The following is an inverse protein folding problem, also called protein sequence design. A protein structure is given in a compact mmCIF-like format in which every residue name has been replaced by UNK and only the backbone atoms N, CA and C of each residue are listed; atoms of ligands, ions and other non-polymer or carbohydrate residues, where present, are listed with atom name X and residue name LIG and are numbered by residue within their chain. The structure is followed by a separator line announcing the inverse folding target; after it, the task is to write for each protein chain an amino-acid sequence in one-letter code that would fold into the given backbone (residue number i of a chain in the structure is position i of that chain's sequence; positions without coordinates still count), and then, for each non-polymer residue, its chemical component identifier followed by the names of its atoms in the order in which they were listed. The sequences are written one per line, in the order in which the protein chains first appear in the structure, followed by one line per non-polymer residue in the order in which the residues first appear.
data_IF_788385345846
#
_entry.id   IF_788385345846
#
_cell.length_a   1.000
_cell.length_b   1.000
_cell.length_c   1.000
_cell.angle_alpha   90.00
_cell.angle_beta   90.00
_cell.angle_gamma   90.00
#
_symmetry.space_group_name_H-M   'P 1'
#
loop_
_entity.id
_entity.type
_entity.pdbx_description
1 polymer ?
#
# COMPACT_ATOMS: atom_id res chain seq x y z
N UNK A 1 11.50 65.28 50.61
CA UNK A 1 12.35 63.75 50.32
C UNK A 1 11.20 63.10 49.88
N UNK A 2 11.80 62.65 48.27
CA UNK A 2 11.11 61.64 47.62
C UNK A 2 11.39 60.00 48.03
N UNK A 3 10.25 59.01 47.93
CA UNK A 3 10.07 58.15 48.11
C UNK A 3 9.06 57.24 48.83
N UNK A 4 8.56 55.93 47.97
CA UNK A 4 8.49 55.61 46.82
C UNK A 4 7.42 54.39 46.73
N UNK A 5 6.04 55.03 45.84
CA UNK A 5 5.10 53.69 45.56
C UNK A 5 5.40 53.02 44.98
N UNK A 6 5.75 51.49 45.44
CA UNK A 6 5.73 50.58 44.56
C UNK A 6 4.78 50.32 43.48
N UNK A 7 5.11 50.25 42.19
CA UNK A 7 3.98 49.77 41.30
C UNK A 7 4.58 48.39 41.31
N UNK A 8 3.35 47.38 41.38
CA UNK A 8 3.73 45.98 40.98
C UNK A 8 3.32 45.74 39.49
N UNK A 9 4.50 45.18 38.62
CA UNK A 9 4.59 45.19 37.23
C UNK A 9 4.06 43.78 37.08
N UNK A 10 2.58 43.94 36.11
CA UNK A 10 1.74 42.23 36.09
C UNK A 10 2.72 41.91 34.75
N UNK A 11 3.22 40.89 34.97
CA UNK A 11 3.04 39.69 33.80
C UNK A 11 2.16 39.58 32.71
N UNK A 12 1.88 39.99 31.85
CA UNK A 12 1.23 39.98 30.42
C UNK A 12 1.77 38.04 30.17
N UNK A 13 0.84 37.48 30.38
CA UNK A 13 1.00 35.72 30.47
C UNK A 13 0.55 35.89 29.36
N UNK A 14 1.44 35.04 28.23
CA UNK A 14 2.19 34.80 26.84
C UNK A 14 1.02 33.39 27.18
N UNK A 15 -0.23 33.37 26.69
CA UNK A 15 -1.31 31.87 26.35
C UNK A 15 -0.32 31.39 24.90
N UNK A 16 0.51 30.62 25.44
CA UNK A 16 0.61 29.09 24.59
C UNK A 16 -0.52 28.29 24.53
N UNK A 17 -1.09 28.85 22.84
CA UNK A 17 -1.87 27.69 22.80
C UNK A 17 -1.25 26.79 22.34
N UNK A 18 -1.40 25.85 23.31
CA UNK A 18 -0.85 24.37 22.93
C UNK A 18 -1.42 23.87 21.84
N UNK A 19 -1.36 23.93 20.82
CA UNK A 19 -1.60 23.11 19.85
C UNK A 19 -1.24 21.46 19.94
N UNK A 20 -2.36 20.89 21.12
CA UNK A 20 -2.42 19.75 21.17
C UNK A 20 -2.00 18.90 19.59
N UNK A 21 -0.97 17.95 19.84
CA UNK A 21 -0.42 17.28 19.00
C UNK A 21 -1.45 16.34 18.47
N UNK A 22 -2.26 16.58 17.43
CA UNK A 22 -3.06 15.51 17.17
C UNK A 22 -2.50 14.55 16.90
N UNK A 23 -2.77 12.86 17.72
CA UNK A 23 -2.37 12.27 17.47
C UNK A 23 -2.78 11.08 15.96
N UNK A 24 -1.60 11.22 15.77
CA UNK A 24 -1.62 10.80 14.21
C UNK A 24 -2.88 9.84 14.32
N UNK A 25 -3.73 9.66 13.28
CA UNK A 25 -4.62 8.73 12.77
C UNK A 25 -4.77 7.56 11.74
N UNK A 26 -4.53 6.39 12.09
CA UNK A 26 -4.78 6.03 10.73
C UNK A 26 -5.64 4.64 10.42
N UNK A 27 -6.20 5.15 9.21
CA UNK A 27 -7.30 3.81 8.99
C UNK A 27 -7.15 3.51 7.48
N UNK A 28 -8.67 2.67 7.06
CA UNK A 28 -8.64 2.76 5.88
C UNK A 28 -10.09 2.90 5.41
N UNK A 29 -10.65 3.14 3.78
CA UNK A 29 -11.75 2.69 3.89
C UNK A 29 -11.94 2.83 2.67
N UNK A 30 -12.75 2.54 1.38
CA UNK A 30 -13.30 1.95 0.41
C UNK A 30 -13.51 3.32 -0.63
N UNK A 31 -12.65 3.43 -1.48
CA UNK A 31 -13.33 4.16 -2.65
C UNK A 31 -13.30 3.85 -3.54
N UNK A 32 -15.01 3.61 -4.79
CA UNK A 32 -14.71 3.27 -6.18
C UNK A 32 -14.41 1.59 -6.00
N UNK A 33 -14.76 0.88 -5.00
CA UNK A 33 -14.52 -0.68 -4.84
C UNK A 33 -12.91 -0.66 -4.72
N UNK A 34 -12.25 0.09 -3.90
CA UNK A 34 -10.77 0.12 -3.76
C UNK A 34 -10.25 0.81 -2.34
N UNK A 35 -9.69 -0.32 -1.65
CA UNK A 35 -9.07 0.42 -0.21
C UNK A 35 -7.84 1.51 -0.36
N UNK A 36 -8.11 2.57 0.09
CA UNK A 36 -7.43 3.94 0.30
C UNK A 36 -7.42 3.95 2.05
N UNK A 37 -5.65 4.21 1.98
CA UNK A 37 -5.32 4.70 3.54
C UNK A 37 -5.20 5.84 3.52
N UNK A 38 -5.71 6.29 4.62
CA UNK A 38 -5.73 7.78 5.32
C UNK A 38 -5.24 8.07 6.56
N UNK A 39 -3.74 8.94 6.65
CA UNK A 39 -3.52 9.50 7.61
C UNK A 39 -4.31 10.77 7.97
N UNK A 40 -4.57 11.05 9.26
CA UNK A 40 -4.45 12.45 9.65
C UNK A 40 -4.40 12.94 11.07
N UNK A 41 -3.96 13.92 10.95
CA UNK A 41 -3.05 14.72 11.95
C UNK A 41 -1.77 14.98 12.16
N UNK A 42 -1.41 14.94 10.64
CA UNK A 42 -0.40 15.43 9.69
C UNK A 42 -0.59 16.50 9.75
N UNK A 43 1.08 17.09 9.75
CA UNK A 43 1.41 18.65 9.53
C UNK A 43 0.27 18.66 8.21
N UNK A 44 0.11 19.80 7.85
CA UNK A 44 -0.86 20.48 6.59
C UNK A 44 0.47 20.60 5.55
N UNK A 45 0.13 20.35 4.09
CA UNK A 45 1.35 20.93 3.52
C UNK A 45 2.19 20.14 3.01
N UNK A 46 2.64 18.89 4.10
CA UNK A 46 3.70 18.06 4.60
C UNK A 46 3.75 16.74 4.00
N UNK A 47 5.00 16.03 3.21
CA UNK A 47 5.07 14.95 2.98
C UNK A 47 5.53 13.89 4.13
N UNK A 48 3.94 12.74 3.60
CA UNK A 48 3.99 11.36 4.65
C UNK A 48 4.47 10.34 3.87
N UNK A 49 5.46 9.36 4.07
CA UNK A 49 5.77 8.10 3.81
C UNK A 49 5.00 7.27 3.97
N UNK A 50 4.58 6.36 3.40
CA UNK A 50 4.00 4.60 3.71
C UNK A 50 5.15 4.24 2.80
N UNK A 51 5.69 3.07 4.00
CA UNK A 51 6.97 2.15 3.64
C UNK A 51 6.13 0.63 3.67
N UNK A 52 6.44 0.31 2.86
CA UNK A 52 5.74 -1.29 2.61
C UNK A 52 6.69 -2.20 3.68
N UNK A 53 6.18 -2.83 4.49
CA UNK A 53 6.70 -3.73 5.29
C UNK A 53 6.62 -5.30 4.93
N UNK A 54 5.08 -5.54 4.11
CA UNK A 54 5.45 -6.84 3.83
C UNK A 54 3.95 -6.95 3.20
N UNK A 55 3.53 -8.47 3.09
CA UNK A 55 2.33 -8.89 1.95
C UNK A 55 2.51 -8.74 1.02
N UNK A 56 1.36 -9.19 0.18
CA UNK A 56 1.21 -9.27 -1.32
C UNK A 56 0.16 -8.35 -2.33
N UNK A 57 0.56 -8.53 -3.18
CA UNK A 57 -0.41 -7.51 -4.22
C UNK A 57 -1.05 -9.05 -5.27
N UNK A 58 -1.99 -9.34 -5.60
CA UNK A 58 -2.70 -10.28 -6.41
C UNK A 58 -2.83 -9.75 -7.82
N UNK A 59 -1.85 -10.25 -8.88
CA UNK A 59 -2.06 -9.66 -10.30
C UNK A 59 -2.95 -11.37 -10.94
N UNK A 60 -3.62 -10.84 -11.93
CA UNK A 60 -3.95 -11.77 -12.60
C UNK A 60 -3.21 -12.11 -13.72
N UNK A 61 -3.11 -13.27 -13.75
CA UNK A 61 -2.47 -13.79 -15.11
C UNK A 61 -2.95 -14.77 -15.56
N UNK A 62 -2.59 -14.86 -17.53
CA UNK A 62 -3.42 -16.01 -18.21
C UNK A 62 -1.94 -17.21 -18.49
N UNK A 63 -2.21 -18.33 -18.21
CA UNK A 63 -1.58 -19.10 -18.69
C UNK A 63 -1.65 -18.94 -20.38
N UNK A 64 -0.54 -19.27 -20.93
CA UNK A 64 -0.59 -19.67 -22.40
C UNK A 64 -0.99 -20.70 -22.69
N UNK A 65 -0.79 -20.82 -24.62
CA UNK A 65 -1.53 -22.13 -24.87
C UNK A 65 -0.82 -23.79 -24.84
N UNK A 66 0.20 -23.32 -23.59
CA UNK A 66 1.26 -24.61 -23.85
C UNK A 66 0.57 -24.93 -21.68
N UNK A 67 -0.04 -24.16 -21.40
CA UNK A 67 -0.73 -23.91 -19.51
C UNK A 67 0.94 -23.26 -18.71
N UNK A 68 1.19 -22.55 -19.30
CA UNK A 68 2.53 -22.17 -18.57
C UNK A 68 2.13 -20.45 -18.42
N UNK A 69 2.11 -19.94 -17.04
CA UNK A 69 1.82 -18.66 -16.60
C UNK A 69 4.01 -18.45 -16.15
N UNK A 70 3.62 -17.17 -17.02
CA UNK A 70 4.90 -15.98 -16.73
C UNK A 70 4.59 -15.28 -15.76
N UNK A 71 5.67 -15.21 -14.91
CA UNK A 71 5.60 -14.39 -13.63
C UNK A 71 7.26 -13.20 -14.00
N UNK A 72 6.87 -11.68 -14.24
CA UNK A 72 7.86 -10.67 -14.36
C UNK A 72 8.71 -10.62 -13.05
N UNK A 73 10.29 -10.80 -12.92
CA UNK A 73 11.19 -10.37 -11.70
C UNK A 73 10.89 -8.78 -11.68
N UNK A 74 10.12 -7.81 -12.09
CA UNK A 74 10.31 -6.60 -11.60
C UNK A 74 9.69 -5.96 -10.29
N UNK A 75 9.20 -6.94 -9.40
CA UNK A 75 8.75 -7.20 -8.18
C UNK A 75 9.65 -7.40 -7.65
N UNK A 76 10.18 -6.99 -6.24
CA UNK A 76 10.88 -7.30 -5.17
C UNK A 76 11.19 -8.91 -5.18
N UNK A 77 11.71 -9.27 -5.43
CA UNK A 77 11.67 -10.99 -5.36
C UNK A 77 11.32 -11.66 -4.14
N UNK A 78 10.14 -12.13 -3.70
CA UNK A 78 9.89 -12.97 -2.74
C UNK A 78 10.44 -14.36 -3.13
N UNK A 79 10.85 -15.00 -2.34
CA UNK A 79 11.32 -16.05 -1.64
C UNK A 79 9.96 -17.61 -2.45
N UNK A 80 9.15 -17.07 -2.64
CA UNK A 80 7.94 -18.14 -2.95
C UNK A 80 6.58 -17.01 -3.77
N UNK A 81 6.09 -17.63 -4.71
CA UNK A 81 4.53 -16.98 -5.22
C UNK A 81 3.68 -17.98 -5.19
N UNK A 82 2.92 -17.06 -4.73
CA UNK A 82 1.10 -17.93 -4.62
C UNK A 82 0.48 -17.74 -5.72
N UNK A 83 -0.10 -19.10 -6.62
CA UNK A 83 -0.68 -19.46 -7.95
C UNK A 83 -1.79 -20.08 -7.34
N UNK A 84 -3.10 -19.60 -7.25
CA UNK A 84 -4.60 -20.08 -7.57
C UNK A 84 -4.26 -20.47 -6.10
N UNK A 85 -4.08 -20.05 -4.72
CA UNK A 85 -3.82 -20.37 -3.37
C UNK A 85 -2.37 -21.60 -2.94
N UNK A 86 -1.84 -21.79 -3.76
CA UNK A 86 -0.54 -22.92 -4.04
C UNK A 86 0.23 -22.06 -3.76
N UNK A 87 1.07 -21.80 -2.78
CA UNK A 87 2.58 -21.60 -2.59
C UNK A 87 3.68 -22.25 -3.20
N UNK A 88 4.45 -21.78 -4.44
CA UNK A 88 5.30 -22.27 -5.11
C UNK A 88 6.54 -21.68 -4.89
N UNK A 89 7.60 -22.31 -4.24
CA UNK A 89 9.25 -21.67 -3.84
C UNK A 89 9.44 -21.23 -4.90
N UNK A 90 10.42 -20.21 -5.18
CA UNK A 90 11.58 -19.18 -6.92
C UNK A 90 12.51 -19.56 -6.27
N UNK A 91 13.10 -20.20 -4.92
CA UNK A 91 14.34 -19.87 -4.53
C UNK A 91 15.10 -20.69 -5.37
N UNK A 92 14.80 -22.53 -5.81
CA UNK A 92 15.30 -23.11 -6.38
C UNK A 92 15.45 -22.89 -7.78
N UNK A 93 14.79 -22.07 -8.79
CA UNK A 93 14.36 -22.17 -10.04
C UNK A 93 15.68 -22.73 -11.17
N UNK A 94 15.14 -23.42 -12.14
CA UNK A 94 16.34 -23.65 -13.05
C UNK A 94 16.33 -23.13 -13.74
N UNK A 95 17.46 -22.40 -14.02
CA UNK A 95 18.39 -21.30 -15.38
C UNK A 95 17.39 -21.97 -16.66
N UNK A 96 17.30 -21.37 -17.46
CA UNK A 96 17.01 -21.10 -18.87
C UNK A 96 18.13 -20.07 -19.79
N UNK A 97 18.18 -20.66 -21.12
CA UNK A 97 18.77 -19.83 -21.76
C UNK A 97 18.46 -18.61 -22.16
N UNK A 98 16.92 -18.80 -22.32
CA UNK A 98 15.58 -18.05 -22.64
C UNK A 98 14.54 -18.03 -22.27
N UNK A 99 13.65 -17.28 -23.23
CA UNK A 99 12.11 -17.17 -22.52
C UNK A 99 12.06 -18.47 -23.54
N UNK A 100 11.02 -19.55 -22.55
CA UNK A 100 10.33 -21.12 -23.17
C UNK A 100 9.36 -20.74 -24.77
N UNK A 101 9.82 -21.38 -25.19
CA UNK A 101 8.81 -20.87 -26.36
C UNK A 101 7.83 -22.16 -26.27
N UNK A 102 6.10 -21.96 -26.72
CA UNK A 102 5.38 -23.28 -26.70
C UNK A 102 5.31 -23.53 -28.35
N UNK A 103 5.67 -24.75 -28.72
CA UNK A 103 5.67 -25.28 -29.97
C UNK A 103 4.78 -26.26 -30.35
N UNK A 104 3.62 -26.41 -29.52
CA UNK A 104 2.81 -27.12 -29.33
C UNK A 104 1.29 -27.13 -28.22
N UNK A 105 1.25 -28.15 -27.92
CA UNK A 105 0.15 -27.96 -26.36
C UNK A 105 1.06 -28.37 -25.46
N UNK A 106 1.96 -28.66 -25.21
CA UNK A 106 2.10 -29.15 -23.64
C UNK A 106 3.49 -27.99 -23.59
N UNK A 107 3.55 -27.69 -22.12
CA UNK A 107 4.77 -26.80 -22.09
C UNK A 107 6.37 -27.88 -22.36
N UNK A 108 7.53 -26.83 -22.71
CA UNK A 108 8.86 -27.71 -23.18
C UNK A 108 9.69 -28.20 -22.07
N UNK A 109 8.84 -28.92 -20.61
CA UNK A 109 9.60 -29.19 -19.77
C UNK A 109 8.48 -30.08 -18.66
N UNK A 110 8.64 -31.05 -18.41
CA UNK A 110 7.79 -32.25 -17.98
C UNK A 110 7.75 -31.84 -16.47
N UNK A 111 6.81 -32.26 -15.75
CA UNK A 111 6.56 -31.77 -14.17
C UNK A 111 5.31 -30.99 -13.65
N UNK A 112 4.92 -30.75 -14.64
CA UNK A 112 3.41 -29.75 -14.32
C UNK A 112 3.40 -28.99 -13.87
N UNK A 113 2.30 -29.38 -12.47
CA UNK A 113 2.54 -27.94 -11.13
C UNK A 113 3.58 -28.56 -9.90
N UNK A 114 4.03 -29.86 -10.22
CA UNK A 114 4.75 -30.09 -8.74
C UNK A 114 5.98 -29.90 -9.07
N UNK A 115 6.04 -29.42 -10.60
CA UNK A 115 7.83 -28.66 -11.18
C UNK A 115 8.06 -27.83 -10.43
N UNK A 116 9.81 -27.57 -10.61
CA UNK A 116 10.44 -26.46 -10.28
C UNK A 116 10.23 -25.52 -10.62
N UNK A 117 10.14 -24.02 -10.74
CA UNK A 117 9.61 -22.86 -11.78
C UNK A 117 10.74 -22.93 -12.56
N UNK A 118 11.41 -22.36 -14.05
CA UNK A 118 12.15 -21.87 -14.29
C UNK A 118 12.51 -20.43 -14.37
N UNK A 119 13.85 -20.10 -14.54
CA UNK A 119 13.91 -18.68 -14.73
C UNK A 119 14.87 -18.22 -16.39
N UNK A 120 14.46 -17.11 -16.69
CA UNK A 120 15.30 -16.82 -17.89
C UNK A 120 16.06 -15.85 -17.67
N UNK A 121 17.55 -15.46 -18.51
CA UNK A 121 17.92 -14.70 -18.22
C UNK A 121 17.73 -12.91 -18.05
N UNK A 122 16.34 -12.94 -18.46
CA UNK A 122 15.63 -11.72 -17.78
C UNK A 122 15.00 -11.55 -16.29
N UNK A 123 15.11 -12.51 -15.82
CA UNK A 123 14.84 -12.74 -14.41
C UNK A 123 13.44 -13.32 -14.79
N UNK A 124 12.49 -13.47 -15.25
CA UNK A 124 11.37 -14.04 -15.53
C UNK A 124 11.16 -15.03 -15.09
N UNK A 125 10.03 -16.03 -14.09
CA UNK A 125 9.60 -17.37 -13.47
C UNK A 125 8.58 -17.32 -14.48
N UNK A 126 8.95 -18.71 -14.86
CA UNK A 126 7.57 -19.79 -15.28
C UNK A 126 7.72 -21.12 -14.60
N UNK A 127 6.49 -21.15 -15.05
CA UNK A 127 5.57 -22.30 -13.96
C UNK A 127 4.63 -23.11 -14.97
N UNK A 128 4.63 -24.09 -14.88
CA UNK A 128 4.02 -24.58 -16.29
C UNK A 128 2.39 -25.73 -15.33
N UNK A 129 1.99 -26.71 -15.99
CA UNK A 129 1.09 -27.50 -16.08
C UNK A 129 -0.44 -27.00 -15.36
N UNK A 130 -0.75 -25.85 -16.05
CA UNK A 130 -1.94 -25.02 -15.79
C UNK A 130 -2.64 -25.31 -16.99
N UNK A 131 -3.88 -25.31 -17.38
CA UNK A 131 -4.98 -25.27 -18.04
C UNK A 131 -4.38 -24.25 -19.37
N UNK A 132 -4.66 -24.61 -20.55
CA UNK A 132 -4.34 -23.01 -21.51
C UNK A 132 -5.25 -22.26 -21.10
N UNK A 133 -5.00 -21.11 -21.24
CA UNK A 133 -6.24 -19.95 -20.94
C UNK A 133 -6.72 -19.85 -19.57
N UNK A 134 -6.55 -20.51 -18.79
CA UNK A 134 -6.64 -20.53 -17.23
C UNK A 134 -6.04 -19.56 -16.80
N UNK A 135 -7.04 -18.37 -16.11
CA UNK A 135 -6.53 -17.71 -15.18
C UNK A 135 -6.02 -17.96 -13.97
N UNK A 136 -5.12 -17.29 -13.06
CA UNK A 136 -4.25 -17.63 -12.31
C UNK A 136 -4.36 -15.99 -11.58
N UNK A 137 -4.65 -16.05 -10.11
CA UNK A 137 -4.20 -15.30 -9.17
C UNK A 137 -2.62 -15.49 -8.65
N UNK A 138 -2.17 -14.53 -8.92
CA UNK A 138 -0.75 -14.59 -8.42
C UNK A 138 -0.08 -13.59 -7.29
N UNK A 139 0.10 -13.56 -6.43
CA UNK A 139 0.41 -12.82 -5.25
C UNK A 139 1.89 -12.79 -5.25
N UNK A 140 2.60 -11.35 -5.44
CA UNK A 140 3.80 -10.98 -5.34
C UNK A 140 3.98 -9.72 -3.98
N UNK A 141 5.53 -10.48 -2.95
CA UNK A 141 5.39 -9.40 -2.55
C UNK A 141 5.76 -7.90 -2.54
N UNK A 142 4.89 -7.20 -2.34
CA UNK A 142 4.85 -5.71 -2.50
C UNK A 142 6.01 -5.06 -1.30
N UNK A 143 6.24 -4.62 -2.32
CA UNK A 143 7.35 -3.51 -1.91
C UNK A 143 7.86 -1.74 -2.26
N UNK A 144 8.53 -1.42 -1.53
CA UNK A 144 8.87 -0.08 -2.35
C UNK A 144 8.01 1.60 -1.09
N UNK A 145 8.66 2.13 -1.21
CA UNK A 145 7.72 3.35 -0.43
C UNK A 145 7.00 4.37 -1.34
N UNK A 146 5.90 4.63 -0.71
CA UNK A 146 4.91 5.73 -1.22
C UNK A 146 5.03 7.12 -0.19
N UNK A 147 5.06 8.46 -0.96
CA UNK A 147 4.76 9.72 -0.29
C UNK A 147 3.72 10.06 -1.04
N UNK A 148 2.50 10.85 0.02
CA UNK A 148 1.51 11.45 -0.11
C UNK A 148 1.19 12.65 0.56
N UNK A 149 1.22 13.78 0.61
CA UNK A 149 1.04 15.34 0.53
C UNK A 149 0.18 15.62 1.23
N UNK A 150 -0.20 15.75 2.92
CA UNK A 150 -0.98 15.86 3.42
C UNK A 150 -1.78 17.78 3.12
N UNK A 151 -2.74 17.36 2.53
CA UNK A 151 -3.64 18.82 2.76
C UNK A 151 -4.11 19.68 3.75
N UNK A 152 -4.63 20.60 3.02
CA UNK A 152 -4.87 21.94 4.45
C UNK A 152 -5.25 21.41 5.57
N UNK A 153 -5.99 20.25 6.01
CA UNK A 153 -6.76 19.95 7.00
C UNK A 153 -5.52 18.67 8.05
N UNK A 154 -4.44 18.87 7.22
CA UNK A 154 -3.50 17.53 8.22
C UNK A 154 -4.05 16.12 8.03
N UNK A 155 -4.57 16.10 6.32
CA UNK A 155 -4.88 14.85 5.79
C UNK A 155 -4.20 14.44 4.98
N UNK A 156 -3.41 13.08 4.78
CA UNK A 156 -2.79 12.37 3.63
C UNK A 156 -3.38 11.02 2.92
N UNK A 157 -3.46 11.33 2.01
CA UNK A 157 -4.02 10.03 1.13
C UNK A 157 -3.22 8.81 0.18
N UNK A 158 -3.69 7.74 0.16
CA UNK A 158 -2.42 6.86 0.06
C UNK A 158 -3.54 5.80 -0.51
N UNK A 159 -3.69 5.73 -1.62
CA UNK A 159 -4.78 5.30 -2.50
C UNK A 159 -3.86 3.50 -3.45
N UNK A 160 -4.76 3.10 -3.48
CA UNK A 160 -4.28 1.60 -4.10
C UNK A 160 -3.76 2.01 -5.41
N UNK A 161 -2.61 1.18 -5.98
CA UNK A 161 -2.09 1.46 -7.65
C UNK A 161 -3.36 1.36 -8.71
N UNK A 162 -3.11 1.92 -9.38
CA UNK A 162 -4.14 1.65 -10.53
C UNK A 162 -3.69 0.43 -11.35
N UNK A 163 -4.93 -0.17 -11.89
CA UNK A 163 -4.81 -1.46 -12.45
C UNK A 163 -3.95 -2.91 -12.49
N UNK A 164 -4.46 -4.09 -11.98
CA UNK A 164 -3.37 -4.64 -12.03
C UNK A 164 -2.49 -5.35 -10.80
N UNK A 165 -2.64 -4.75 -9.47
CA UNK A 165 -1.77 -4.59 -8.61
C UNK A 165 -2.51 -4.06 -7.52
N UNK A 166 -3.83 -4.65 -6.67
CA UNK A 166 -4.45 -4.47 -5.62
C UNK A 166 -3.47 -4.57 -4.41
N UNK A 167 -3.45 -4.36 -3.47
CA UNK A 167 -3.19 -4.35 -2.19
C UNK A 167 -3.98 -5.57 -1.50
N UNK A 168 -3.17 -6.43 -1.33
CA UNK A 168 -4.09 -7.96 -0.88
C UNK A 168 -4.40 -7.65 0.71
N UNK A 169 -5.48 -7.92 1.13
CA UNK A 169 -5.32 -8.03 2.60
C UNK A 169 -4.29 -8.56 3.44
N UNK A 170 -3.62 -8.95 3.18
CA UNK A 170 -2.05 -8.78 4.06
C UNK A 170 -0.75 -8.25 4.13
N UNK A 171 -1.45 -6.89 2.99
CA UNK A 171 -0.73 -6.17 2.79
C UNK A 171 -0.08 -5.38 3.97
N UNK A 172 1.08 -5.31 4.31
CA UNK A 172 1.37 -5.01 5.53
C UNK A 172 2.98 -3.71 5.41
N UNK A 173 2.45 -2.34 5.80
CA UNK A 173 3.15 -0.92 5.61
C UNK A 173 3.74 -0.35 7.24
N UNK A 174 4.32 0.18 6.96
CA UNK A 174 4.63 1.21 8.35
C UNK A 174 4.35 3.13 7.83
N UNK A 175 3.75 3.79 8.34
CA UNK A 175 3.79 5.14 8.73
C UNK A 175 4.64 6.19 10.12
N UNK A 176 5.26 6.63 9.93
CA UNK A 176 6.26 7.26 10.80
C UNK A 176 6.73 5.87 11.93
N UNK A 177 6.61 5.10 11.52
CA UNK A 177 7.66 3.87 12.37
C UNK A 177 6.47 2.82 13.05
N UNK A 178 5.25 3.89 13.19
CA UNK A 178 4.32 2.32 13.33
C UNK A 178 3.68 1.41 12.32
N UNK A 179 3.93 -0.03 12.45
CA UNK A 179 3.20 -0.87 11.65
C UNK A 179 1.73 -1.38 11.66
N UNK A 180 1.16 -1.62 10.23
CA UNK A 180 0.05 -1.70 9.93
C UNK A 180 -0.27 -3.07 9.04
N UNK A 181 -1.56 -3.83 9.23
CA UNK A 181 -1.55 -4.61 7.69
C UNK A 181 -3.26 -4.32 7.54
N UNK A 182 -3.41 -4.44 6.56
CA UNK A 182 -4.73 -3.78 5.83
C UNK A 182 -5.89 -4.50 6.36
N UNK A 183 -5.77 -5.62 6.54
CA UNK A 183 -6.76 -6.42 6.37
C UNK A 183 -7.21 -6.67 8.25
N UNK A 184 -6.57 -5.65 8.94
CA UNK A 184 -7.18 -5.73 10.25
C UNK A 184 -7.09 -4.11 10.99
N UNK A 185 -6.80 -3.43 10.03
CA UNK A 185 -7.18 -1.82 10.10
C UNK A 185 -8.49 -1.97 10.20
N UNK A 186 -8.67 -0.76 11.10
CA UNK A 186 -10.16 -0.10 11.55
C UNK A 186 -10.44 0.60 10.06
N UNK A 187 -11.84 0.20 9.35
CA UNK A 187 -12.44 0.94 8.44
C UNK A 187 -13.45 1.47 8.75
N UNK A 188 -12.85 2.81 7.77
CA UNK A 188 -13.91 3.80 8.15
C UNK A 188 -15.09 3.77 7.11
N UNK A 189 -16.26 4.07 7.45
CA UNK A 189 -17.21 3.85 5.73
C UNK A 189 -17.76 5.37 5.18
N UNK A 190 -16.49 6.20 5.61
CA UNK A 190 -16.42 7.63 4.80
C UNK A 190 -14.97 7.97 4.61
N UNK A 191 -14.84 8.39 3.09
CA UNK A 191 -13.00 9.08 3.14
C UNK A 191 -13.38 10.03 4.56
N UNK A 192 -12.51 10.78 4.93
CA UNK A 192 -12.16 12.15 5.29
C UNK A 192 -12.05 13.24 4.16
N UNK A 193 -13.31 14.29 4.81
CA UNK A 193 -13.08 15.28 3.61
C UNK A 193 -12.79 16.98 4.79
N UNK A 194 -11.79 17.41 3.78
CA UNK A 194 -11.47 18.57 4.18
C UNK A 194 -12.21 20.10 3.69
N UNK A 195 -13.05 20.76 4.48
CA UNK A 195 -13.71 21.85 4.18
C UNK A 195 -13.65 23.14 4.55
N UNK A 196 -13.60 23.89 4.13
CA UNK A 196 -13.85 25.76 4.84
C UNK A 196 -15.04 25.44 5.34
N UNK A 197 -15.06 25.92 6.92
CA UNK A 197 -16.20 25.91 7.37
C UNK A 197 -16.48 27.51 8.24
N UNK A 198 -17.55 28.14 8.11
CA UNK A 198 -17.72 29.78 8.24
C UNK A 198 -16.78 30.16 7.26
N UNK A 199 -16.64 31.59 7.89
CA UNK A 199 -15.88 32.96 7.04
C UNK A 199 -14.29 32.44 7.64
N UNK A 200 -13.68 31.63 7.98
CA UNK A 200 -12.67 31.67 8.38
C UNK A 200 -11.37 31.49 7.21
N UNK A 201 -10.62 31.78 7.01
CA UNK A 201 -9.17 31.87 6.00
C UNK A 201 -8.28 30.43 6.92
N UNK A 202 -8.99 29.60 7.49
CA UNK A 202 -8.39 28.56 7.90
C UNK A 202 -9.02 27.09 7.67
N UNK A 203 -8.71 26.19 6.90
CA UNK A 203 -9.61 24.93 6.56
C UNK A 203 -9.62 24.03 8.14
N UNK A 204 -11.28 23.82 8.41
CA UNK A 204 -11.41 22.66 9.56
C UNK A 204 -11.55 21.54 9.05
N UNK A 205 -10.93 20.62 9.68
CA UNK A 205 -11.33 19.44 9.87
C UNK A 205 -13.28 19.06 10.18
N UNK A 206 -13.98 18.34 9.26
CA UNK A 206 -14.91 17.64 9.03
C UNK A 206 -15.15 16.21 9.64
N UNK A 207 -15.22 16.09 10.96
CA UNK A 207 -15.60 14.51 11.71
C UNK A 207 -16.96 14.20 10.88
N UNK A 208 -16.92 14.06 9.49
CA UNK A 208 -18.09 13.62 9.34
C UNK A 208 -19.70 12.79 10.21
N UNK A 209 -20.50 13.85 10.17
CA UNK A 209 -21.73 13.12 10.05
C UNK A 209 -21.97 12.86 8.85
N UNK A 210 -23.33 11.67 8.93
CA UNK A 210 -23.46 10.70 7.54
C UNK A 210 -24.42 12.03 6.63
N UNK A 211 -23.72 11.90 5.03
CA UNK A 211 -24.19 12.84 4.36
C UNK A 211 -25.76 12.86 3.83
N UNK A 212 -27.00 13.50 4.15
CA UNK A 212 -27.92 12.81 3.89
C UNK A 212 -28.04 12.64 2.50
#
# INVERSE_FOLDING_TARGET
MRTLIAAAVGAIGLSLIATEAKSQTVFKTVENGRDVIYARGVTPNTSLQLTTTGGSRPTALLANSCGIIRVTANQATPNSVNINGTARSIANAVSLTGAPVCNGSTAPWTGGTSSEPRRDPNGNYYFSGYTPSQAATVLVAANGNRNATANQCGIARFAEPAEGNPWGNDFSFAINGTNYTLGTMTSQTYPPLCRNVGSSTSPVYLRYEAAP
#
